data_IF_275348387434
#
_entry.id   IF_275348387434
#
_cell.length_a   1.000
_cell.length_b   1.000
_cell.length_c   1.000
_cell.angle_alpha   90.00
_cell.angle_beta   90.00
_cell.angle_gamma   90.00
#
_symmetry.space_group_name_H-M   'P 1'
#
loop_
_entity.id
_entity.type
_entity.pdbx_description
1 polymer ?
#
# COMPACT_ATOMS: atom_id res chain seq x y z
N UNK A 1 -15.25 -0.96 24.67
CA UNK A 1 -15.91 -0.38 24.01
C UNK A 1 -15.56 -0.35 22.57
N UNK A 2 -16.39 -0.14 21.75
CA UNK A 2 -16.21 -0.30 20.30
C UNK A 2 -15.60 1.16 20.11
N UNK A 3 -14.62 0.95 18.95
CA UNK A 3 -14.06 2.67 18.80
C UNK A 3 -15.60 3.11 17.55
N UNK A 4 -15.95 4.37 18.50
CA UNK A 4 -16.82 4.92 17.85
C UNK A 4 -16.66 5.61 16.20
N UNK A 5 -17.80 5.99 15.40
CA UNK A 5 -17.10 6.70 13.65
C UNK A 5 -16.71 7.70 13.97
N UNK A 6 -15.61 8.46 13.25
CA UNK A 6 -15.01 9.67 13.24
C UNK A 6 -13.94 9.89 14.11
N UNK A 7 -13.86 8.01 15.11
CA UNK A 7 -12.88 8.54 15.99
C UNK A 7 -11.26 8.41 15.58
N UNK A 8 -10.38 9.20 16.18
CA UNK A 8 -9.10 8.87 15.87
C UNK A 8 -8.13 7.68 16.64
N UNK A 9 -7.62 7.30 15.40
CA UNK A 9 -7.07 5.78 16.10
C UNK A 9 -5.64 5.93 15.75
N UNK A 10 -5.31 5.17 16.33
CA UNK A 10 -3.42 5.13 16.13
C UNK A 10 -3.20 3.69 15.98
N UNK A 11 -2.46 3.57 14.70
CA UNK A 11 -2.00 1.97 14.42
C UNK A 11 -0.32 2.29 14.81
N UNK A 12 0.40 1.16 15.27
CA UNK A 12 1.57 1.07 15.69
C UNK A 12 2.65 -0.07 14.71
N UNK A 13 3.97 -0.06 14.40
CA UNK A 13 4.40 -1.36 13.84
C UNK A 13 5.74 -1.01 13.20
N UNK A 14 5.99 -1.55 12.26
CA UNK A 14 7.35 -1.09 11.55
C UNK A 14 7.65 -1.40 10.41
N UNK A 15 7.93 -0.42 9.81
CA UNK A 15 8.12 -0.07 8.14
C UNK A 15 6.87 0.25 7.88
N UNK A 16 5.50 0.81 8.55
CA UNK A 16 4.26 0.68 7.90
C UNK A 16 4.17 2.21 6.59
N UNK A 17 4.91 2.82 6.59
CA UNK A 17 5.33 4.08 5.63
C UNK A 17 6.87 4.08 5.10
N UNK A 18 7.50 4.81 4.05
CA UNK A 18 8.61 5.43 3.44
C UNK A 18 9.11 6.21 3.87
N UNK A 19 7.99 7.38 4.23
CA UNK A 19 8.09 8.58 5.02
C UNK A 19 7.20 8.84 5.60
N UNK A 20 7.60 10.18 6.99
CA UNK A 20 7.16 10.52 7.51
C UNK A 20 6.28 11.85 7.41
N UNK A 21 4.78 11.54 7.19
CA UNK A 21 4.09 13.20 6.50
C UNK A 21 2.79 13.39 7.68
N UNK A 22 1.92 15.20 7.67
CA UNK A 22 1.10 15.02 8.48
C UNK A 22 0.43 15.70 7.39
N UNK A 23 -1.08 15.32 7.67
CA UNK A 23 -1.92 16.24 6.85
C UNK A 23 -2.00 17.72 7.41
N UNK A 24 -2.11 18.60 5.94
CA UNK A 24 -2.13 20.37 6.51
C UNK A 24 -3.31 21.10 6.86
N UNK A 25 -4.10 19.87 6.27
CA UNK A 25 -5.52 20.63 6.23
C UNK A 25 -6.83 19.74 6.32
N UNK A 26 -8.04 20.02 6.74
CA UNK A 26 -8.69 19.16 6.91
C UNK A 26 -10.02 19.94 5.82
N UNK A 27 -10.79 18.26 5.16
CA UNK A 27 -10.50 17.10 5.33
C UNK A 27 -9.38 16.37 4.53
N UNK A 28 -9.03 15.47 5.98
CA UNK A 28 -7.56 15.13 6.00
C UNK A 28 -7.70 13.85 4.62
N UNK A 29 -6.12 13.63 3.55
CA UNK A 29 -6.11 13.00 2.25
C UNK A 29 -6.59 11.69 2.84
N UNK A 30 -7.28 10.50 1.98
CA UNK A 30 -6.86 9.21 2.36
C UNK A 30 -5.97 8.39 1.65
N UNK A 31 -4.77 9.63 0.90
CA UNK A 31 -3.48 9.04 0.62
C UNK A 31 -2.37 9.74 1.09
N UNK A 32 -1.08 9.43 1.96
CA UNK A 32 -0.32 10.52 2.85
C UNK A 32 1.04 9.75 2.42
N UNK A 33 2.21 10.19 2.28
CA UNK A 33 3.37 9.16 2.29
C UNK A 33 3.36 8.27 1.49
N UNK A 34 2.71 8.00 0.73
CA UNK A 34 3.25 6.57 -0.69
C UNK A 34 1.89 5.84 0.18
N UNK A 35 1.28 6.08 1.09
CA UNK A 35 0.22 4.61 1.54
C UNK A 35 -1.74 5.21 1.52
N UNK A 36 -2.30 4.26 1.71
CA UNK A 36 -3.98 4.08 1.75
C UNK A 36 -4.14 3.12 2.75
N UNK A 37 -5.23 3.36 3.45
CA UNK A 37 -5.31 2.58 4.56
C UNK A 37 -7.16 2.67 4.21
N UNK A 38 -7.12 0.67 3.77
CA UNK A 38 -8.72 0.38 3.58
C UNK A 38 -8.86 -0.30 4.91
N UNK A 39 -10.11 0.31 5.41
CA UNK A 39 -10.84 -0.19 6.29
C UNK A 39 -11.94 -1.13 5.85
N UNK A 40 -12.05 -2.20 6.14
CA UNK A 40 -12.94 -3.46 6.28
C UNK A 40 -13.81 -3.13 7.37
N UNK A 41 -15.50 -3.95 7.39
CA UNK A 41 -15.97 -4.46 8.63
C UNK A 41 -16.80 -5.08 8.29
N UNK A 42 -17.25 -5.56 9.08
CA UNK A 42 -18.77 -6.85 8.92
C UNK A 42 -20.15 -6.33 8.18
N UNK A 43 -20.84 -4.79 9.17
CA UNK A 43 -21.81 -4.65 8.92
C UNK A 43 -21.85 -4.18 7.32
N UNK A 44 -21.01 -3.43 6.65
CA UNK A 44 -20.35 -2.77 5.18
C UNK A 44 -19.60 -3.89 4.20
N UNK A 45 -20.41 -4.75 3.24
CA UNK A 45 -19.87 -5.28 2.27
C UNK A 45 -18.85 -4.07 1.25
N UNK A 46 -17.41 -3.67 1.90
CA UNK A 46 -16.41 -3.46 1.24
C UNK A 46 -15.48 -2.52 1.98
N UNK A 47 -14.70 -1.97 0.64
CA UNK A 47 -13.59 -1.51 1.15
C UNK A 47 -12.93 0.08 1.31
N UNK A 48 -13.41 0.57 2.81
CA UNK A 48 -13.20 2.34 2.97
C UNK A 48 -12.03 2.34 3.25
N UNK A 49 -12.07 3.82 2.46
CA UNK A 49 -10.39 4.20 2.66
C UNK A 49 -10.55 5.21 3.28
N UNK A 50 -9.82 5.19 4.90
CA UNK A 50 -9.69 5.54 6.01
C UNK A 50 -8.99 7.05 5.99
N UNK A 51 -9.36 8.50 6.27
CA UNK A 51 -8.63 9.81 6.33
C UNK A 51 -7.52 9.60 7.12
N UNK A 52 -6.40 10.05 6.45
CA UNK A 52 -5.15 9.70 7.29
C UNK A 52 -4.68 11.52 7.81
N UNK A 53 -4.09 11.28 9.24
CA UNK A 53 -3.93 12.93 10.00
C UNK A 53 -2.42 12.60 9.73
N UNK A 54 -1.62 11.42 9.90
CA UNK A 54 -0.52 11.69 10.20
C UNK A 54 0.01 9.86 10.27
N UNK A 55 1.27 9.91 9.26
CA UNK A 55 1.90 8.65 8.91
C UNK A 55 3.72 8.53 9.13
N UNK A 56 4.23 7.46 9.79
CA UNK A 56 5.45 7.53 10.01
C UNK A 56 5.74 6.03 9.49
N UNK A 57 7.07 5.84 9.90
CA UNK A 57 7.76 3.90 9.47
C UNK A 57 6.96 3.40 10.28
N UNK A 58 6.79 3.72 12.08
CA UNK A 58 6.13 3.12 13.43
C UNK A 58 5.14 3.40 13.99
N UNK A 59 4.47 4.79 13.29
CA UNK A 59 3.09 5.01 13.58
C UNK A 59 1.59 5.49 12.74
N UNK A 60 0.94 5.28 12.35
CA UNK A 60 -0.49 5.67 11.61
C UNK A 60 -1.32 6.46 12.80
N UNK A 61 -1.82 7.25 12.07
CA UNK A 61 -3.19 8.20 12.56
C UNK A 61 -3.80 8.27 11.77
N UNK A 62 -5.10 7.76 11.72
CA UNK A 62 -5.85 8.11 11.04
C UNK A 62 -7.33 7.71 11.69
N UNK A 63 -8.63 8.80 10.55
CA UNK A 63 -10.09 8.68 11.26
C UNK A 63 -10.65 7.33 10.90
N UNK A 64 -11.32 6.60 11.92
CA UNK A 64 -11.91 5.79 11.83
C UNK A 64 -13.54 5.76 11.03
N UNK A 65 -13.54 5.33 9.86
CA UNK A 65 -15.14 5.55 9.27
C UNK A 65 -15.90 4.84 9.59
N UNK A 66 -15.73 4.00 10.34
CA UNK A 66 -17.21 2.71 10.76
C UNK A 66 -16.91 2.80 12.20
N UNK A 67 -18.55 2.16 12.62
CA UNK A 67 -18.70 2.19 14.00
C UNK A 67 -18.37 0.84 14.68
N UNK A 68 -17.92 -0.14 13.59
CA UNK A 68 -18.45 -1.53 13.96
C UNK A 68 -17.06 -2.03 15.03
N UNK A 69 -17.34 -3.26 16.25
CA UNK A 69 -16.45 -3.35 16.89
C UNK A 69 -15.49 -4.31 16.27
N UNK A 70 -15.52 -4.94 15.10
CA UNK A 70 -14.76 -5.59 14.37
C UNK A 70 -14.99 -5.35 12.78
N UNK A 71 -13.50 -4.09 13.02
CA UNK A 71 -12.89 -4.15 11.59
C UNK A 71 -11.83 -4.09 11.55
N UNK A 72 -10.83 -4.88 10.21
CA UNK A 72 -10.07 -4.56 10.38
C UNK A 72 -9.31 -3.43 9.22
N UNK A 73 -8.04 -3.37 8.99
CA UNK A 73 -7.24 -2.75 8.22
C UNK A 73 -6.24 -3.68 7.15
N UNK A 74 -6.09 -2.57 6.14
CA UNK A 74 -4.65 -3.51 5.44
C UNK A 74 -4.33 -2.10 4.58
N UNK A 75 -3.20 -2.14 4.43
CA UNK A 75 -2.21 -0.92 4.07
C UNK A 75 -1.63 -1.50 2.74
N UNK A 76 -2.14 -0.35 1.85
CA UNK A 76 -1.91 -0.45 1.17
C UNK A 76 -0.36 0.55 0.41
N UNK A 77 0.80 0.22 0.00
CA UNK A 77 1.75 1.39 -0.93
C UNK A 77 1.88 1.83 -2.25
N UNK A 78 0.90 2.90 -2.36
CA UNK A 78 0.88 3.44 -3.37
C UNK A 78 2.05 3.51 -4.45
N UNK A 79 1.93 3.05 -5.33
CA UNK A 79 3.04 2.91 -6.30
C UNK A 79 4.41 1.84 -5.93
N UNK A 80 4.20 0.64 -5.37
CA UNK A 80 4.66 -0.50 -5.48
C UNK A 80 3.39 -1.33 -6.70
N UNK A 81 3.50 -2.13 -7.81
CA UNK A 81 3.31 -3.04 -8.01
C UNK A 81 2.83 -4.18 -7.20
N UNK A 82 1.39 -4.56 -7.16
CA UNK A 82 1.33 -5.57 -6.52
C UNK A 82 2.19 -6.34 -6.60
N UNK A 83 3.16 -6.61 -6.14
CA UNK A 83 4.35 -7.74 -6.48
C UNK A 83 3.57 -8.85 -7.51
N UNK A 84 3.47 -9.03 -8.92
CA UNK A 84 3.46 -10.08 -9.26
C UNK A 84 4.59 -11.21 -8.54
N UNK A 85 4.02 -11.75 -7.50
CA UNK A 85 4.56 -12.55 -6.85
C UNK A 85 5.60 -13.42 -7.18
N UNK A 86 6.73 -13.21 -8.22
CA UNK A 86 7.85 -13.57 -8.85
C UNK A 86 8.16 -14.35 -7.67
N UNK A 87 8.23 -15.41 -6.93
CA UNK A 87 8.83 -15.56 -6.12
C UNK A 87 10.24 -15.73 -6.14
N UNK A 88 11.51 -14.87 -5.70
CA UNK A 88 12.67 -14.86 -5.63
C UNK A 88 13.15 -16.57 -5.11
N UNK A 89 12.91 -17.35 -5.18
CA UNK A 89 13.31 -18.04 -4.81
C UNK A 89 14.98 -18.43 -5.13
N UNK A 90 15.60 -17.47 -4.50
CA UNK A 90 17.48 -17.71 -4.70
C UNK A 90 17.99 -18.65 -4.77
N UNK A 91 17.84 -19.48 -5.89
CA UNK A 91 18.94 -20.43 -6.37
C UNK A 91 18.67 -21.62 -7.63
N UNK A 92 18.11 -20.78 -8.64
CA UNK A 92 18.54 -21.34 -10.08
C UNK A 92 17.65 -20.03 -10.55
N UNK A 93 18.30 -20.26 -12.03
CA UNK A 93 17.60 -19.07 -12.56
C UNK A 93 16.62 -18.76 -13.63
N UNK A 94 16.70 -17.70 -13.49
CA UNK A 94 14.87 -17.36 -13.59
C UNK A 94 14.80 -17.86 -15.37
N UNK A 95 13.78 -18.63 -15.28
CA UNK A 95 13.46 -19.47 -16.81
C UNK A 95 11.75 -18.45 -16.73
N UNK A 96 12.44 -17.33 -17.41
CA UNK A 96 10.76 -16.77 -17.92
C UNK A 96 10.31 -17.82 -19.02
N UNK A 97 9.63 -18.83 -18.50
CA UNK A 97 8.57 -19.41 -19.65
C UNK A 97 7.65 -18.66 -20.56
N UNK A 98 8.17 -17.90 -21.12
CA UNK A 98 7.36 -17.45 -22.32
C UNK A 98 7.11 -18.93 -23.27
N UNK A 99 6.18 -19.20 -23.31
CA UNK A 99 5.66 -20.32 -24.47
C UNK A 99 6.55 -20.47 -25.77
N UNK A 100 6.65 -21.82 -25.91
CA UNK A 100 7.99 -21.89 -26.84
C UNK A 100 7.81 -21.00 -28.00
N UNK A 101 8.85 -21.39 -29.11
CA UNK A 101 9.22 -20.79 -30.29
C UNK A 101 9.80 -19.45 -30.36
N UNK A 102 10.83 -19.25 -30.25
CA UNK A 102 11.47 -18.51 -30.97
C UNK A 102 12.74 -17.17 -30.41
N UNK A 103 13.68 -18.45 -29.96
CA UNK A 103 15.10 -18.06 -29.81
C UNK A 103 15.69 -17.46 -31.33
N UNK A 104 16.10 -16.72 -31.85
CA UNK A 104 17.13 -16.14 -32.31
C UNK A 104 17.15 -14.83 -32.37
N UNK A 105 17.96 -13.84 -31.83
CA UNK A 105 19.14 -12.78 -32.39
C UNK A 105 18.41 -10.97 -31.73
N UNK A 106 19.10 -10.12 -31.05
CA UNK A 106 19.40 -9.10 -31.08
C UNK A 106 18.88 -8.26 -30.15
N UNK A 107 18.85 -7.26 -29.56
CA UNK A 107 20.14 -6.24 -29.45
C UNK A 107 19.47 -5.43 -28.13
N UNK A 108 20.15 -5.33 -27.05
CA UNK A 108 21.12 -4.24 -26.78
C UNK A 108 20.12 -2.72 -27.32
N UNK A 109 18.93 -2.48 -26.74
CA UNK A 109 18.38 -1.06 -27.14
C UNK A 109 17.79 -0.42 -26.05
N UNK A 110 18.26 0.65 -25.12
CA UNK A 110 18.82 1.72 -25.18
C UNK A 110 18.60 2.38 -23.96
N UNK A 111 19.37 2.67 -22.43
CA UNK A 111 19.26 3.54 -21.82
C UNK A 111 20.71 4.61 -22.38
N UNK A 112 19.98 5.58 -22.26
CA UNK A 112 20.62 7.14 -22.49
C UNK A 112 19.83 7.97 -23.55
N UNK A 113 19.37 9.38 -22.82
CA UNK A 113 19.40 10.20 -22.03
C UNK A 113 20.29 11.20 -22.65
N UNK A 114 20.21 12.13 -23.46
CA UNK A 114 20.36 13.35 -23.90
C UNK A 114 21.73 14.10 -22.83
N UNK A 115 22.53 14.79 -23.58
CA UNK A 115 22.39 15.91 -24.78
C UNK A 115 22.73 16.06 -26.30
#
# INVERSE_FOLDING_TARGET
MPVGPGSLVSAFGLNLASATEAAKSYPWPTTLGGIRLHVQDRSHQGDRLAPLLYVSPTQINYLMPSSDAFAWISIERVGLPRACLCRLVARSRPVCSRSATAWLRRALCASRVTP
#
